data_IF_893211401067
#
_entry.id   IF_893211401067
#
_cell.length_a   1.000
_cell.length_b   1.000
_cell.length_c   1.000
_cell.angle_alpha   90.00
_cell.angle_beta   90.00
_cell.angle_gamma   90.00
#
_symmetry.space_group_name_H-M   'P 1'
#
loop_
_entity.id
_entity.type
_entity.pdbx_description
1 polymer ?
#
# COMPACT_ATOMS: atom_id res chain seq x y z
N UNK A 1 16.84 -24.84 61.47
CA UNK A 1 15.56 -26.00 61.35
C UNK A 1 15.22 -26.27 59.93
N UNK A 2 16.18 -27.60 59.45
CA UNK A 2 16.06 -27.49 57.93
C UNK A 2 14.33 -28.25 57.79
N UNK A 3 13.40 -27.42 57.29
CA UNK A 3 12.51 -28.05 56.88
C UNK A 3 12.49 -29.36 55.90
N UNK A 4 12.33 -30.15 56.22
CA UNK A 4 12.31 -31.66 55.65
C UNK A 4 11.19 -31.85 54.72
N UNK A 5 11.99 -31.66 53.18
CA UNK A 5 11.43 -31.76 52.25
C UNK A 5 10.80 -30.65 50.96
N UNK A 6 11.91 -29.83 51.02
CA UNK A 6 12.57 -28.71 49.91
C UNK A 6 13.48 -28.87 49.56
N UNK A 7 13.51 -29.53 48.00
CA UNK A 7 14.74 -29.20 47.47
C UNK A 7 15.51 -28.10 47.45
N UNK A 8 16.80 -28.06 47.68
CA UNK A 8 17.69 -26.49 47.76
C UNK A 8 17.54 -26.16 46.34
N UNK A 9 17.85 -24.67 46.23
CA UNK A 9 18.24 -24.24 44.83
C UNK A 9 19.01 -24.66 44.07
N UNK A 10 19.90 -25.30 44.71
CA UNK A 10 21.15 -25.84 44.25
C UNK A 10 20.54 -27.18 43.20
N UNK A 11 19.80 -27.73 43.99
CA UNK A 11 18.88 -29.17 43.50
C UNK A 11 17.99 -28.78 42.77
N UNK A 12 17.58 -28.07 42.36
CA UNK A 12 16.20 -27.46 42.02
C UNK A 12 16.87 -26.55 40.23
N UNK A 13 18.17 -26.49 40.51
CA UNK A 13 18.73 -25.96 39.09
C UNK A 13 19.76 -26.56 38.81
N UNK A 14 20.09 -27.81 39.29
CA UNK A 14 21.53 -28.81 38.90
C UNK A 14 23.00 -27.84 38.76
N UNK A 15 22.76 -26.91 39.68
CA UNK A 15 23.99 -26.11 39.64
C UNK A 15 25.10 -26.64 41.20
N UNK A 16 26.44 -27.66 40.64
CA UNK A 16 27.09 -28.11 41.35
C UNK A 16 27.68 -26.91 42.53
N UNK A 17 28.05 -27.56 43.48
CA UNK A 17 28.62 -26.72 44.53
C UNK A 17 30.18 -25.96 44.16
N UNK A 18 30.54 -26.90 43.64
CA UNK A 18 31.76 -25.96 42.74
C UNK A 18 31.84 -24.83 42.16
N UNK A 19 30.69 -24.47 41.42
CA UNK A 19 30.32 -23.06 40.16
C UNK A 19 30.27 -22.42 41.73
N UNK A 20 29.84 -22.42 43.07
CA UNK A 20 30.01 -21.13 44.17
C UNK A 20 31.13 -20.28 44.43
N UNK A 21 31.90 -20.50 43.32
CA UNK A 21 33.65 -20.05 43.59
C UNK A 21 34.20 -18.80 42.78
N UNK A 22 34.88 -18.31 43.52
CA UNK A 22 35.07 -16.76 42.62
C UNK A 22 36.22 -16.85 41.47
N UNK A 23 36.38 -18.09 41.31
CA UNK A 23 37.12 -18.21 39.51
C UNK A 23 36.07 -18.89 38.60
N UNK A 24 35.38 -19.29 39.55
CA UNK A 24 34.32 -19.73 38.21
C UNK A 24 32.90 -18.56 37.73
N UNK A 25 33.27 -17.77 39.08
CA UNK A 25 31.65 -16.96 38.57
C UNK A 25 32.80 -15.71 37.50
N UNK A 26 33.68 -15.18 37.47
CA UNK A 26 34.57 -14.96 36.96
C UNK A 26 34.63 -15.56 35.25
N UNK A 27 34.98 -16.79 35.59
CA UNK A 27 35.14 -17.34 34.09
C UNK A 27 33.73 -17.48 33.31
N UNK A 28 32.65 -17.44 34.10
CA UNK A 28 31.30 -18.03 33.70
C UNK A 28 30.97 -16.41 32.48
N UNK A 29 30.90 -17.32 31.33
CA UNK A 29 30.03 -16.14 30.32
C UNK A 29 28.86 -16.72 29.88
N UNK A 30 27.95 -17.67 30.71
CA UNK A 30 26.36 -17.44 30.23
C UNK A 30 25.65 -16.92 31.21
N UNK A 31 25.12 -16.25 30.98
CA UNK A 31 24.61 -15.09 31.98
C UNK A 31 23.06 -15.47 32.60
N UNK A 32 22.39 -16.57 32.47
CA UNK A 32 21.19 -17.63 32.37
C UNK A 32 21.75 -18.22 33.73
N UNK A 33 23.18 -18.95 34.02
CA UNK A 33 23.96 -19.59 35.22
C UNK A 33 23.78 -18.53 36.37
N UNK A 34 24.88 -17.68 35.90
CA UNK A 34 25.09 -15.97 36.52
C UNK A 34 23.85 -15.16 37.54
N UNK A 35 22.32 -16.01 36.78
CA UNK A 35 21.38 -15.33 37.33
C UNK A 35 21.13 -16.31 38.58
N UNK A 36 21.06 -17.16 38.23
CA UNK A 36 20.73 -18.63 39.25
C UNK A 36 21.76 -18.27 40.06
N UNK A 37 22.87 -18.67 40.08
CA UNK A 37 23.85 -18.27 40.97
C UNK A 37 23.62 -17.32 42.06
N UNK A 38 23.27 -16.06 41.66
CA UNK A 38 23.02 -14.96 42.20
C UNK A 38 21.71 -15.25 43.33
N UNK A 39 20.95 -15.75 42.48
CA UNK A 39 19.56 -15.72 43.63
C UNK A 39 20.06 -17.32 44.29
N UNK A 40 20.54 -17.80 44.16
CA UNK A 40 21.50 -19.14 45.24
C UNK A 40 21.94 -18.06 46.32
N UNK A 41 22.83 -17.55 46.03
CA UNK A 41 23.98 -16.74 46.79
C UNK A 41 22.80 -15.50 47.80
N UNK A 42 21.71 -15.05 47.39
CA UNK A 42 20.58 -14.25 47.74
C UNK A 42 19.78 -14.66 48.98
N UNK A 43 19.19 -15.96 48.49
CA UNK A 43 18.60 -16.15 49.32
C UNK A 43 18.82 -16.82 50.60
N UNK A 44 20.24 -16.99 50.87
CA UNK A 44 21.06 -17.32 51.99
C UNK A 44 21.21 -18.72 52.42
N UNK A 45 20.35 -19.79 51.47
CA UNK A 45 20.28 -21.62 51.90
C UNK A 45 21.63 -22.09 51.98
N UNK A 46 22.88 -21.79 51.29
CA UNK A 46 24.01 -22.31 51.31
C UNK A 46 24.65 -21.62 52.26
N UNK A 47 24.70 -20.39 52.82
CA UNK A 47 25.33 -19.72 53.93
C UNK A 47 25.47 -18.28 53.95
N UNK A 48 25.87 -17.84 53.94
CA UNK A 48 25.95 -15.89 54.01
C UNK A 48 27.78 -15.76 53.28
N UNK A 49 27.26 -15.11 51.64
CA UNK A 49 28.78 -14.80 51.30
C UNK A 49 28.82 -13.48 50.63
N UNK A 50 28.53 -12.08 51.18
CA UNK A 50 28.67 -10.99 50.69
C UNK A 50 29.34 -10.68 49.65
N UNK A 51 30.56 -10.55 49.78
CA UNK A 51 31.39 -10.95 48.82
C UNK A 51 31.24 -11.25 47.43
N UNK A 52 30.87 -12.58 47.09
CA UNK A 52 30.64 -13.62 46.26
C UNK A 52 28.96 -12.96 45.76
N UNK A 53 28.14 -12.28 46.00
CA UNK A 53 27.16 -12.26 45.71
C UNK A 53 27.37 -11.00 45.09
N UNK A 54 27.94 -9.78 45.45
CA UNK A 54 28.34 -8.42 45.34
C UNK A 54 29.40 -8.93 43.78
N UNK A 55 30.43 -9.60 44.03
CA UNK A 55 31.12 -10.25 42.63
C UNK A 55 30.56 -10.49 41.36
N UNK A 56 29.35 -11.59 41.92
CA UNK A 56 28.50 -11.89 40.80
C UNK A 56 27.17 -10.65 40.04
N UNK A 57 27.04 -10.03 41.39
CA UNK A 57 25.89 -9.19 40.59
C UNK A 57 26.64 -8.21 39.62
N UNK A 58 27.93 -7.77 39.84
CA UNK A 58 28.88 -7.40 39.36
C UNK A 58 28.91 -7.85 37.90
N UNK A 59 29.53 -8.88 38.37
CA UNK A 59 29.91 -9.37 36.54
C UNK A 59 28.54 -9.81 35.62
N UNK A 60 27.02 -10.08 36.81
CA UNK A 60 26.07 -9.93 36.19
C UNK A 60 25.39 -8.52 35.67
N UNK A 61 25.87 -7.68 35.62
CA UNK A 61 25.27 -6.23 35.63
C UNK A 61 25.90 -6.28 34.23
N UNK A 62 27.24 -6.38 34.21
CA UNK A 62 28.68 -6.34 32.87
C UNK A 62 27.67 -7.16 31.95
N UNK A 63 27.20 -8.24 32.01
CA UNK A 63 26.79 -9.10 30.62
C UNK A 63 25.18 -8.70 30.30
N UNK A 64 24.75 -8.36 31.66
CA UNK A 64 23.37 -8.61 31.09
C UNK A 64 22.87 -7.11 32.44
N UNK A 65 22.70 -5.89 32.13
CA UNK A 65 22.05 -4.71 32.71
C UNK A 65 20.70 -4.60 32.73
N UNK A 66 19.66 -5.45 32.06
CA UNK A 66 18.68 -5.39 32.06
C UNK A 66 17.85 -6.65 32.46
N UNK A 67 18.71 -7.27 33.38
CA UNK A 67 17.99 -8.83 33.73
C UNK A 67 16.81 -8.22 34.75
N UNK A 68 15.55 -9.01 34.73
CA UNK A 68 14.65 -9.35 35.70
C UNK A 68 15.21 -9.21 37.12
N UNK A 69 16.36 -9.79 37.38
CA UNK A 69 16.84 -10.07 38.64
C UNK A 69 17.38 -8.33 39.26
N UNK A 70 17.59 -7.77 38.90
CA UNK A 70 17.65 -6.05 39.21
C UNK A 70 16.23 -5.46 39.69
N UNK A 71 15.07 -6.19 39.14
CA UNK A 71 14.28 -5.32 39.11
C UNK A 71 13.83 -5.47 40.70
N UNK A 72 13.66 -4.55 41.28
CA UNK A 72 12.81 -4.07 42.94
C UNK A 72 11.33 -3.47 42.63
N UNK A 73 10.60 -3.62 43.78
CA UNK A 73 9.25 -3.54 43.63
C UNK A 73 9.45 -1.82 43.65
N UNK A 74 8.55 -1.56 42.65
CA UNK A 74 8.39 0.18 43.60
C UNK A 74 7.07 0.45 43.09
N UNK A 75 7.00 1.24 44.91
CA UNK A 75 5.44 1.58 45.38
C UNK A 75 4.92 1.98 44.08
N UNK A 76 3.20 2.31 43.84
CA UNK A 76 2.86 2.40 43.25
C UNK A 76 2.66 4.31 43.60
N UNK A 77 3.20 4.91 42.35
CA UNK A 77 2.83 6.55 42.42
C UNK A 77 1.66 7.07 42.41
N UNK A 78 1.38 7.82 43.73
CA UNK A 78 0.06 8.02 44.39
C UNK A 78 0.19 9.72 43.26
N UNK A 79 -0.91 10.39 43.40
CA UNK A 79 -1.34 11.65 43.23
C UNK A 79 -0.14 12.75 43.52
N UNK A 80 0.34 12.52 45.02
CA UNK A 80 1.13 13.48 45.39
C UNK A 80 2.72 13.32 45.05
N UNK A 81 2.76 12.44 44.23
CA UNK A 81 4.05 12.10 43.60
C UNK A 81 4.46 13.00 42.09
N UNK A 82 3.20 13.68 42.02
CA UNK A 82 3.14 13.94 40.57
C UNK A 82 3.08 15.74 40.90
N UNK A 83 4.01 16.43 39.92
CA UNK A 83 4.25 17.65 39.60
C UNK A 83 2.37 18.27 39.20
N UNK A 84 2.61 19.59 40.14
CA UNK A 84 1.01 20.12 40.15
C UNK A 84 0.72 20.68 38.91
N UNK A 85 1.97 20.97 37.51
CA UNK A 85 1.44 21.12 36.43
C UNK A 85 1.19 20.61 35.82
N UNK A 86 1.65 19.04 35.63
CA UNK A 86 1.51 17.49 34.83
C UNK A 86 0.18 17.12 35.18
N UNK A 87 -0.49 17.61 36.37
CA UNK A 87 -1.56 17.23 37.53
C UNK A 87 -2.74 17.91 36.85
N UNK A 88 -2.42 18.99 36.47
CA UNK A 88 -3.44 20.22 36.07
C UNK A 88 -3.64 19.81 34.34
N UNK A 89 -2.50 19.64 33.65
CA UNK A 89 -2.49 19.20 32.46
C UNK A 89 -3.33 17.92 31.90
N UNK A 90 -2.80 17.09 33.15
CA UNK A 90 -4.26 16.09 32.84
C UNK A 90 -5.62 15.59 33.21
N UNK A 91 -5.39 16.67 34.12
CA UNK A 91 -6.76 16.99 34.51
C UNK A 91 -7.84 17.65 33.13
N UNK A 92 -6.54 18.57 32.70
CA UNK A 92 -7.25 19.45 31.35
C UNK A 92 -7.68 18.51 30.60
N UNK A 93 -6.80 17.41 30.32
CA UNK A 93 -7.24 16.57 28.85
C UNK A 93 -8.14 15.35 29.31
N UNK A 94 -8.07 15.32 30.58
CA UNK A 94 -9.42 14.54 31.21
C UNK A 94 -10.64 15.24 30.76
N UNK A 95 -10.92 16.32 31.23
CA UNK A 95 -12.09 17.14 30.85
C UNK A 95 -12.51 17.43 29.45
N UNK A 96 -11.49 17.74 28.56
CA UNK A 96 -11.43 18.08 27.20
C UNK A 96 -11.84 16.21 26.62
N UNK A 97 -12.01 15.62 27.01
CA UNK A 97 -11.89 14.08 26.46
C UNK A 97 -13.30 13.47 27.05
N UNK A 98 -13.82 13.96 27.86
CA UNK A 98 -15.24 13.88 28.81
C UNK A 98 -16.41 14.90 28.21
N UNK A 99 -15.90 16.07 27.53
CA UNK A 99 -16.89 17.28 26.60
C UNK A 99 -17.00 16.46 25.66
N UNK A 100 -15.79 16.16 24.66
CA UNK A 100 -16.09 15.84 23.17
C UNK A 100 -16.84 14.31 23.08
N UNK A 101 -16.29 13.49 24.02
CA UNK A 101 -17.86 12.08 24.53
C UNK A 101 -19.04 12.35 24.58
N UNK A 102 -19.27 13.67 25.04
CA UNK A 102 -20.51 13.50 25.40
C UNK A 102 -21.29 14.29 24.32
N UNK A 103 -20.16 15.35 23.18
CA UNK A 103 -20.68 16.11 22.22
C UNK A 103 -21.08 15.33 21.05
N UNK A 104 -19.94 13.70 21.36
CA UNK A 104 -20.32 13.09 20.15
C UNK A 104 -21.59 11.82 20.47
N UNK A 105 -21.89 11.91 21.97
CA UNK A 105 -22.92 11.09 22.45
C UNK A 105 -24.09 11.39 21.91
N UNK A 106 -24.01 12.88 21.86
CA UNK A 106 -25.07 13.97 21.32
C UNK A 106 -25.55 13.50 20.22
N UNK A 107 -24.42 14.02 19.38
CA UNK A 107 -24.77 13.47 17.74
C UNK A 107 -25.13 12.69 17.50
N UNK A 108 -24.97 10.93 18.45
CA UNK A 108 -25.32 9.97 17.86
C UNK A 108 -26.59 9.61 18.26
N UNK A 109 -27.28 10.09 19.50
CA UNK A 109 -28.53 10.16 19.84
C UNK A 109 -29.53 10.99 19.20
N UNK A 110 -28.73 12.47 18.67
CA UNK A 110 -29.60 12.70 17.50
C UNK A 110 -30.06 12.56 16.34
N UNK A 111 -29.74 11.27 16.12
CA UNK A 111 -30.02 10.99 14.81
C UNK A 111 -30.45 9.53 14.79
N UNK A 112 -31.89 9.83 14.48
CA UNK A 112 -32.81 8.47 14.46
C UNK A 112 -32.71 7.70 13.49
N UNK A 113 -31.75 7.71 12.46
CA UNK A 113 -31.41 6.14 12.03
C UNK A 113 -30.11 6.02 12.70
N UNK A 114 -30.65 4.79 13.65
CA UNK A 114 -29.85 3.35 14.00
C UNK A 114 -30.14 3.01 12.93
N UNK A 115 -29.03 2.67 12.02
CA UNK A 115 -28.49 1.89 10.65
C UNK A 115 -28.97 0.69 11.56
N UNK A 116 -30.10 -0.07 10.99
CA UNK A 116 -30.08 -1.68 10.80
C UNK A 116 -29.16 -2.39 10.41
N UNK A 117 -28.08 -2.53 10.86
CA UNK A 117 -26.85 -2.88 9.70
C UNK A 117 -27.41 -4.49 10.07
N UNK A 118 -27.77 -5.20 8.87
CA UNK A 118 -28.06 -6.55 8.73
C UNK A 118 -26.77 -6.98 8.05
N UNK A 119 -26.04 -7.45 9.53
CA UNK A 119 -24.98 -8.22 9.01
C UNK A 119 -25.04 -9.68 8.18
N UNK A 120 -24.25 -9.58 7.34
CA UNK A 120 -24.02 -10.26 6.28
C UNK A 120 -24.45 -12.11 7.06
N UNK A 121 -25.39 -12.81 6.71
CA UNK A 121 -25.09 -13.83 7.42
C UNK A 121 -23.94 -14.77 7.55
N UNK A 122 -23.57 -14.90 8.73
CA UNK A 122 -22.79 -15.70 9.41
C UNK A 122 -22.43 -16.81 7.86
N UNK A 123 -21.48 -17.32 7.68
CA UNK A 123 -20.91 -18.42 6.62
C UNK A 123 -21.18 -19.59 6.85
N UNK A 124 -22.76 -20.19 6.86
CA UNK A 124 -22.98 -21.45 6.98
C UNK A 124 -22.00 -22.41 6.03
N UNK A 125 -21.12 -23.62 6.14
CA UNK A 125 -20.06 -24.00 5.69
C UNK A 125 -21.26 -24.59 4.48
N UNK A 126 -20.28 -23.83 3.04
CA UNK A 126 -20.82 -24.58 2.20
C UNK A 126 -20.52 -25.70 1.95
N UNK A 127 -21.66 -26.77 1.36
CA UNK A 127 -22.11 -27.93 1.24
C UNK A 127 -20.49 -27.78 0.05
N UNK A 128 -19.90 -29.14 0.22
CA UNK A 128 -19.39 -28.99 -1.15
C UNK A 128 -19.72 -29.05 -2.57
N UNK A 129 -18.92 -27.80 -3.11
CA UNK A 129 -19.62 -27.72 -4.26
C UNK A 129 -19.84 -29.23 -5.01
N UNK A 130 -21.35 -29.38 -5.55
CA UNK A 130 -21.86 -30.26 -6.34
C UNK A 130 -20.86 -29.97 -7.24
N UNK A 131 -20.05 -30.91 -7.72
CA UNK A 131 -18.60 -30.80 -8.62
C UNK A 131 -19.00 -30.83 -9.93
N UNK A 132 -18.91 -29.31 -10.77
CA UNK A 132 -19.42 -29.14 -11.92
C UNK A 132 -20.40 -30.23 -12.85
N UNK A 133 -21.31 -29.55 -13.20
CA UNK A 133 -22.41 -30.20 -14.29
C UNK A 133 -21.65 -31.03 -15.01
N UNK A 134 -21.22 -32.33 -14.65
CA UNK A 134 -21.05 -33.56 -15.64
C UNK A 134 -23.06 -33.76 -15.80
N UNK A 135 -22.91 -33.49 -17.27
CA UNK A 135 -24.27 -33.76 -17.81
C UNK A 135 -24.96 -35.16 -17.58
N UNK A 136 -25.82 -35.49 -16.43
CA UNK A 136 -25.77 -36.64 -16.16
C UNK A 136 -27.24 -37.42 -17.21
N UNK A 137 -26.06 -37.92 -18.15
CA UNK A 137 -26.62 -38.84 -19.23
C UNK A 137 -26.35 -39.83 -18.21
N UNK A 138 -27.64 -39.98 -17.96
CA UNK A 138 -27.97 -41.55 -17.87
C UNK A 138 -27.51 -42.51 -18.52
N UNK A 139 -27.16 -43.55 -18.25
CA UNK A 139 -26.09 -44.78 -19.24
C UNK A 139 -27.35 -45.43 -19.33
N UNK A 140 -29.03 -45.45 -19.15
CA UNK A 140 -30.34 -45.55 -19.66
C UNK A 140 -30.28 -44.97 -20.83
N UNK A 141 -30.05 -43.98 -21.22
CA UNK A 141 -30.22 -43.09 -22.26
C UNK A 141 -29.65 -43.26 -23.40
N UNK A 142 -28.35 -44.33 -23.49
CA UNK A 142 -27.35 -44.31 -24.22
C UNK A 142 -27.93 -45.25 -25.19
N UNK A 143 -27.82 -45.23 -25.83
CA UNK A 143 -28.58 -45.64 -27.44
C UNK A 143 -27.36 -47.15 -27.05
N UNK A 144 -27.47 -48.37 -27.26
CA UNK A 144 -26.75 -49.64 -27.25
C UNK A 144 -26.08 -49.78 -28.19
N UNK A 145 -25.15 -50.28 -28.52
CA UNK A 145 -24.56 -50.38 -30.04
C UNK A 145 -25.03 -51.59 -30.84
N UNK A 146 -25.68 -52.35 -29.96
CA UNK A 146 -26.11 -53.60 -30.53
C UNK A 146 -27.93 -53.27 -30.65
N UNK A 147 -28.50 -52.32 -30.56
CA UNK A 147 -29.71 -52.10 -30.63
C UNK A 147 -30.03 -50.52 -32.22
N UNK A 148 -29.45 -51.48 -33.63
CA UNK A 148 -29.73 -51.12 -34.96
C UNK A 148 -30.87 -50.54 -35.20
N UNK A 149 -32.19 -50.81 -34.22
CA UNK A 149 -33.64 -50.28 -34.80
C UNK A 149 -33.31 -48.88 -34.16
N UNK A 150 -33.21 -48.80 -33.15
CA UNK A 150 -33.06 -47.00 -32.50
C UNK A 150 -32.04 -46.49 -33.09
N UNK A 151 -30.80 -47.32 -33.65
CA UNK A 151 -29.51 -46.12 -34.46
C UNK A 151 -30.59 -45.62 -35.46
N UNK A 152 -31.10 -46.60 -36.33
CA UNK A 152 -31.92 -45.96 -37.72
C UNK A 152 -32.94 -45.26 -37.36
N UNK A 153 -33.21 -44.43 -36.01
CA UNK A 153 -34.33 -43.71 -36.11
C UNK A 153 -33.91 -42.47 -35.52
N UNK A 154 -32.19 -42.60 -34.84
CA UNK A 154 -31.50 -41.87 -34.21
C UNK A 154 -31.17 -40.53 -35.69
N UNK A 155 -31.44 -39.36 -35.38
CA UNK A 155 -31.33 -37.72 -36.22
C UNK A 155 -30.27 -37.27 -35.45
N UNK A 156 -29.26 -37.72 -36.62
CA UNK A 156 -28.35 -36.98 -35.59
C UNK A 156 -28.18 -35.07 -35.84
N UNK A 157 -28.46 -34.89 -37.08
CA UNK A 157 -28.47 -33.64 -36.65
C UNK A 157 -29.40 -32.44 -36.18
N UNK A 158 -30.82 -33.17 -35.69
CA UNK A 158 -31.05 -32.64 -34.61
C UNK A 158 -30.60 -32.72 -33.84
N UNK A 159 -29.78 -33.65 -32.97
CA UNK A 159 -29.35 -33.57 -31.72
C UNK A 159 -28.41 -32.85 -31.29
N UNK A 160 -27.48 -32.20 -32.51
CA UNK A 160 -26.32 -31.51 -32.92
C UNK A 160 -27.38 -29.86 -32.50
N UNK A 161 -28.32 -29.64 -32.83
CA UNK A 161 -28.96 -28.14 -33.07
C UNK A 161 -29.41 -28.07 -31.58
N UNK A 162 -30.06 -29.05 -30.76
CA UNK A 162 -29.98 -29.49 -29.54
C UNK A 162 -28.93 -29.25 -28.58
N UNK A 163 -27.93 -29.69 -29.00
CA UNK A 163 -26.42 -29.40 -28.51
C UNK A 163 -26.14 -28.07 -28.35
N UNK A 164 -25.94 -27.65 -29.73
CA UNK A 164 -25.96 -25.94 -29.96
C UNK A 164 -27.06 -24.94 -28.92
N UNK A 165 -28.22 -25.58 -28.98
CA UNK A 165 -29.17 -24.69 -28.18
C UNK A 165 -28.93 -24.82 -26.95
N UNK A 166 -28.62 -25.75 -26.22
CA UNK A 166 -28.23 -25.93 -25.11
C UNK A 166 -27.24 -25.21 -24.27
N UNK A 167 -25.66 -25.76 -24.95
CA UNK A 167 -24.64 -24.69 -24.86
C UNK A 167 -25.03 -22.59 -24.95
N UNK A 168 -25.84 -22.64 -26.17
CA UNK A 168 -25.94 -21.02 -26.02
C UNK A 168 -27.04 -20.76 -24.74
N UNK A 169 -27.86 -21.67 -24.45
CA UNK A 169 -29.07 -21.53 -23.17
C UNK A 169 -27.83 -21.41 -21.94
N UNK A 170 -26.63 -22.24 -21.67
CA UNK A 170 -25.91 -22.21 -20.66
C UNK A 170 -24.69 -21.08 -20.65
N UNK A 171 -24.23 -20.37 -21.90
CA UNK A 171 -23.90 -18.98 -22.17
C UNK A 171 -24.96 -17.92 -21.81
N UNK A 172 -25.97 -17.91 -21.89
CA UNK A 172 -26.53 -16.94 -21.26
C UNK A 172 -26.95 -16.72 -19.64
N UNK A 173 -27.12 -17.99 -19.36
CA UNK A 173 -27.44 -18.22 -18.04
C UNK A 173 -25.86 -18.16 -16.95
N UNK A 174 -25.02 -18.37 -17.50
CA UNK A 174 -23.47 -17.89 -16.95
C UNK A 174 -22.97 -16.04 -16.87
N UNK A 175 -23.99 -15.85 -18.15
CA UNK A 175 -23.46 -14.08 -18.14
C UNK A 175 -24.85 -13.44 -17.44
N UNK A 176 -26.09 -13.87 -17.53
CA UNK A 176 -26.89 -13.24 -16.78
C UNK A 176 -26.29 -13.71 -15.11
N UNK A 177 -26.05 -15.02 -14.35
CA UNK A 177 -25.33 -15.00 -13.33
C UNK A 177 -23.80 -14.11 -13.26
N UNK A 178 -23.34 -13.58 -14.35
CA UNK A 178 -21.79 -12.81 -13.93
C UNK A 178 -22.64 -11.51 -13.61
N UNK A 179 -23.45 -11.12 -14.78
CA UNK A 179 -24.01 -9.41 -14.45
C UNK A 179 -25.12 -9.47 -13.22
N UNK A 180 -25.27 -10.38 -12.88
CA UNK A 180 -26.14 -10.34 -11.27
C UNK A 180 -24.85 -10.26 -10.23
N UNK A 181 -24.09 -11.17 -10.31
CA UNK A 181 -23.12 -11.16 -9.46
C UNK A 181 -22.38 -9.84 -9.24
N UNK A 182 -22.39 -9.01 -10.59
CA UNK A 182 -21.30 -7.78 -10.72
C UNK A 182 -22.65 -6.80 -10.22
N UNK A 183 -23.70 -7.07 -10.74
CA UNK A 183 -24.91 -5.94 -10.20
C UNK A 183 -24.96 -5.92 -8.27
N UNK A 184 -24.81 -6.81 -7.79
CA UNK A 184 -25.03 -7.15 -6.40
C UNK A 184 -23.91 -6.96 -5.98
N UNK A 185 -22.44 -7.04 -6.35
CA UNK A 185 -21.36 -6.22 -5.80
C UNK A 185 -21.47 -4.56 -5.89
N UNK A 186 -21.92 -3.98 -6.59
CA UNK A 186 -21.77 -2.73 -7.07
C UNK A 186 -22.78 -2.08 -6.34
N UNK A 187 -23.97 -2.78 -5.77
CA UNK A 187 -24.75 -2.57 -4.66
C UNK A 187 -24.23 -2.77 -3.55
N UNK A 188 -23.44 -3.97 -3.18
CA UNK A 188 -22.34 -3.38 -1.85
C UNK A 188 -21.67 -2.89 -2.12
N UNK A 189 -20.87 -2.09 -2.68
CA UNK A 189 -19.93 -1.69 -2.56
C UNK A 189 -20.59 0.13 -3.10
N UNK A 190 -22.11 0.49 -2.84
CA UNK A 190 -22.08 1.41 -2.21
C UNK A 190 -21.20 1.55 -1.44
N UNK A 191 -20.89 2.38 -1.13
CA UNK A 191 -19.48 2.54 0.15
C UNK A 191 -20.23 2.84 1.04
N UNK A 192 -20.55 1.76 2.00
CA UNK A 192 -20.97 1.69 3.76
C UNK A 192 -20.30 3.24 4.30
N UNK A 193 -19.75 4.24 3.89
CA UNK A 193 -19.55 5.21 4.52
C UNK A 193 -20.47 6.67 4.06
N UNK A 194 -21.57 6.42 2.82
CA UNK A 194 -22.51 7.32 2.44
C UNK A 194 -23.45 7.20 3.00
N UNK A 195 -24.02 6.25 4.41
CA UNK A 195 -24.56 6.21 4.82
C UNK A 195 -24.86 6.34 6.03
N UNK A 196 -23.38 6.94 6.62
CA UNK A 196 -22.99 7.27 7.88
C UNK A 196 -22.68 8.78 7.66
N UNK A 197 -22.74 9.32 8.95
CA UNK A 197 -23.00 11.08 9.65
C UNK A 197 -21.15 11.35 8.86
N UNK A 198 -21.32 12.60 8.64
CA UNK A 198 -19.94 13.47 8.62
C UNK A 198 -18.84 12.76 9.46
N UNK A 199 -19.24 13.43 10.60
CA UNK A 199 -18.37 12.95 12.39
C UNK A 199 -17.91 11.21 12.32
N UNK A 200 -18.74 10.34 11.74
CA UNK A 200 -18.33 9.10 11.72
C UNK A 200 -17.49 8.99 10.62
N UNK A 201 -17.45 9.84 9.02
CA UNK A 201 -17.07 9.10 8.07
C UNK A 201 -15.50 9.76 8.69
N UNK A 202 -15.51 11.26 9.23
CA UNK A 202 -13.69 11.71 9.71
C UNK A 202 -13.40 10.95 10.44
N UNK A 203 -13.86 10.17 11.34
CA UNK A 203 -13.61 8.79 12.13
C UNK A 203 -12.60 7.77 11.85
N UNK A 204 -13.61 7.54 10.77
CA UNK A 204 -13.25 6.34 9.97
C UNK A 204 -12.54 6.38 8.44
N UNK A 205 -12.21 7.32 8.42
CA UNK A 205 -10.92 8.23 7.57
C UNK A 205 -9.73 8.26 8.46
N UNK A 206 -10.09 9.08 9.87
CA UNK A 206 -8.93 9.12 10.65
C UNK A 206 -8.11 7.68 11.25
N UNK A 207 -9.26 6.81 11.23
CA UNK A 207 -8.53 5.78 11.87
C UNK A 207 -7.32 4.93 10.61
N UNK A 208 -8.09 4.78 9.17
CA UNK A 208 -7.50 4.17 7.79
C UNK A 208 -5.93 5.08 7.56
N UNK A 209 -5.96 6.17 8.31
CA UNK A 209 -4.83 7.15 8.42
C UNK A 209 -3.90 6.61 8.87
N UNK A 210 -4.11 6.29 10.24
CA UNK A 210 -3.29 6.15 11.55
C UNK A 210 -2.55 4.40 11.05
N UNK A 211 -3.89 3.50 10.70
CA UNK A 211 -3.37 2.20 10.31
C UNK A 211 -2.24 2.53 9.22
N UNK A 212 -2.54 3.29 7.97
CA UNK A 212 -1.62 3.66 6.80
C UNK A 212 -0.16 4.25 7.39
N UNK A 213 -0.28 5.49 8.54
CA UNK A 213 1.34 5.44 9.03
C UNK A 213 2.21 4.44 9.51
N UNK A 214 0.92 3.63 10.33
CA UNK A 214 1.87 2.04 10.97
C UNK A 214 2.32 1.55 9.81
N UNK A 215 1.77 0.88 8.90
CA UNK A 215 2.15 0.62 7.98
C UNK A 215 3.27 0.91 6.96
N UNK A 216 3.08 2.22 7.19
CA UNK A 216 4.42 2.95 6.61
C UNK A 216 5.58 3.02 7.38
N UNK A 217 5.33 3.35 8.58
CA UNK A 217 6.68 2.48 9.94
C UNK A 217 7.25 1.65 9.96
N UNK A 218 6.37 0.60 9.31
CA UNK A 218 7.01 -0.98 9.33
C UNK A 218 7.57 -1.48 7.86
N UNK A 219 7.45 -0.43 7.08
CA UNK A 219 8.17 -0.03 5.82
C UNK A 219 7.30 -1.28 4.23
N UNK A 220 5.80 -1.66 4.96
CA UNK A 220 4.90 -2.40 4.48
C UNK A 220 4.23 -0.61 3.19
N UNK A 221 5.15 -0.76 2.02
CA UNK A 221 4.10 0.44 1.76
C UNK A 221 3.03 -0.04 0.72
N UNK A 222 2.83 -1.02 0.25
CA UNK A 222 1.91 -1.45 -0.44
C UNK A 222 0.79 -1.82 0.62
N UNK A 223 0.31 -1.75 1.78
CA UNK A 223 -0.12 -1.93 2.93
C UNK A 223 -0.96 -0.08 3.33
N UNK A 224 0.08 0.08 3.23
CA UNK A 224 -0.28 1.71 3.57
C UNK A 224 -0.43 2.77 2.64
N UNK A 225 -0.15 2.12 1.07
CA UNK A 225 -1.16 2.89 -0.27
C UNK A 225 -2.46 2.68 -0.32
N UNK A 226 -2.91 1.25 0.26
CA UNK A 226 -3.80 0.81 0.43
C UNK A 226 -4.89 1.89 1.45
N UNK A 227 -4.31 1.86 2.93
CA UNK A 227 -5.29 1.94 3.68
C UNK A 227 -5.35 3.46 3.58
N UNK A 228 -4.39 4.38 2.31
CA UNK A 228 -4.68 5.47 2.36
C UNK A 228 -5.15 6.19 1.29
N UNK A 229 -5.79 4.77 0.26
CA UNK A 229 -6.40 5.00 -0.75
C UNK A 229 -7.62 5.20 0.00
N UNK A 230 -7.75 4.02 0.66
CA UNK A 230 -9.28 3.90 1.77
C UNK A 230 -9.53 5.23 2.21
N UNK A 231 -8.63 6.19 3.17
CA UNK A 231 -8.84 7.65 3.55
C UNK A 231 -9.20 8.58 2.42
N UNK A 232 -8.94 8.21 1.36
CA UNK A 232 -9.19 9.27 0.06
C UNK A 232 -10.79 9.11 -0.15
N UNK A 233 -10.91 7.58 -0.48
CA UNK A 233 -12.58 7.22 -1.08
C UNK A 233 -13.74 7.53 0.20
N UNK A 234 -12.86 7.85 1.61
CA UNK A 234 -13.94 8.18 2.53
C UNK A 234 -13.80 9.35 2.50
N UNK A 235 -12.83 10.10 3.07
CA UNK A 235 -12.77 11.84 3.10
C UNK A 235 -10.97 11.95 2.48
N UNK A 236 -11.61 12.81 1.24
CA UNK A 236 -10.65 13.41 0.01
C UNK A 236 -9.95 14.69 1.23
N UNK A 237 -8.53 14.61 1.41
CA UNK A 237 -7.74 15.66 1.90
C UNK A 237 -6.46 15.51 1.73
N UNK A 238 -5.77 16.97 1.70
CA UNK A 238 -4.23 17.20 1.42
C UNK A 238 -3.58 16.46 2.17
N UNK A 239 -3.61 15.98 3.31
CA UNK A 239 -2.77 14.85 4.23
C UNK A 239 -2.93 14.08 3.83
N UNK A 240 -4.02 13.29 3.22
CA UNK A 240 -4.22 11.72 2.65
C UNK A 240 -3.44 11.96 1.64
N UNK A 241 -3.35 12.52 0.41
CA UNK A 241 -3.17 12.80 -0.57
C UNK A 241 -1.69 13.20 -0.34
N UNK A 242 -1.13 13.26 0.22
CA UNK A 242 0.28 13.64 0.90
C UNK A 242 1.34 13.04 1.61
N UNK A 243 0.54 11.81 2.41
CA UNK A 243 0.71 10.42 2.67
C UNK A 243 0.85 9.28 1.51
N UNK A 244 -0.20 9.32 0.98
CA UNK A 244 0.12 8.56 -0.59
C UNK A 244 0.89 8.67 -1.25
N UNK A 245 1.33 10.00 -1.49
CA UNK A 245 3.11 10.48 -2.69
C UNK A 245 3.50 9.91 -2.00
N UNK A 246 4.15 9.96 -0.64
CA UNK A 246 5.31 9.44 -0.32
C UNK A 246 5.20 7.85 -0.22
N UNK A 247 4.24 7.24 0.04
CA UNK A 247 3.89 5.93 -0.03
C UNK A 247 4.63 5.30 -1.29
N UNK A 248 3.65 5.95 -2.37
CA UNK A 248 3.66 6.08 -3.98
C UNK A 248 5.79 6.24 -4.37
N UNK A 249 6.04 7.00 -3.94
CA UNK A 249 7.64 7.57 -4.06
C UNK A 249 8.26 6.32 -3.74
N UNK A 250 8.06 5.93 -2.56
CA UNK A 250 8.98 4.44 -2.03
C UNK A 250 8.52 2.97 -2.94
N UNK A 251 7.35 3.20 -3.79
CA UNK A 251 7.03 1.82 -4.55
C UNK A 251 7.47 1.97 -6.21
N UNK A 252 8.14 3.11 -5.93
CA UNK A 252 8.58 3.27 -7.56
C UNK A 252 7.60 3.55 -8.80
N UNK A 253 6.38 3.84 -7.81
CA UNK A 253 5.41 4.79 -8.92
C UNK A 253 5.42 6.18 -8.84
N UNK A 254 5.84 6.75 -9.36
CA UNK A 254 5.99 8.10 -9.71
C UNK A 254 5.13 9.03 -10.13
N UNK A 255 4.85 8.40 -11.48
CA UNK A 255 3.48 9.46 -11.74
C UNK A 255 2.48 9.66 -10.74
N UNK A 256 1.52 8.32 -10.53
CA UNK A 256 1.11 8.70 -9.59
C UNK A 256 1.53 9.49 -8.47
N UNK A 257 2.56 9.22 -7.75
CA UNK A 257 3.02 10.18 -6.76
C UNK A 257 2.90 11.81 -6.81
N UNK A 258 2.98 12.09 -8.16
CA UNK A 258 2.95 12.93 -8.92
C UNK A 258 1.40 13.68 -9.14
N UNK A 259 0.55 13.17 -9.25
CA UNK A 259 -0.63 13.17 -9.32
C UNK A 259 -1.32 13.17 -7.97
N UNK A 260 -0.92 12.68 -7.13
CA UNK A 260 -0.98 12.98 -5.56
C UNK A 260 -0.96 14.34 -5.01
N UNK A 261 0.71 14.54 -5.59
CA UNK A 261 1.32 15.72 -5.40
C UNK A 261 0.04 17.18 -5.72
N UNK A 262 -0.44 17.06 -6.94
CA UNK A 262 -1.29 17.83 -7.60
C UNK A 262 -2.39 18.04 -6.96
N UNK A 263 -3.17 16.67 -6.56
CA UNK A 263 -4.51 16.96 -5.76
C UNK A 263 -3.76 17.17 -4.76
N UNK A 264 -2.87 17.27 -3.93
CA UNK A 264 -2.87 17.97 -2.52
C UNK A 264 -2.46 19.29 -2.82
N UNK A 265 -1.63 20.15 -3.88
CA UNK A 265 -1.99 20.99 -4.35
C UNK A 265 -3.07 21.99 -4.51
N UNK A 266 -4.10 21.24 -5.19
CA UNK A 266 -5.27 21.51 -5.19
C UNK A 266 -6.52 22.31 -4.09
N UNK A 267 -6.12 21.70 -3.23
CA UNK A 267 -6.65 21.73 -1.79
C UNK A 267 -6.07 23.00 -0.94
N UNK A 268 -4.54 22.51 -0.89
CA UNK A 268 -3.73 23.21 -0.23
C UNK A 268 -2.32 24.43 -1.47
N UNK A 269 -2.55 25.02 -2.13
CA UNK A 269 -1.59 25.66 -2.79
C UNK A 269 -0.11 25.91 -2.01
N UNK A 270 -0.21 26.30 -0.85
CA UNK A 270 1.29 26.20 -0.47
C UNK A 270 1.69 25.30 0.80
N UNK A 271 1.19 24.25 -0.02
CA UNK A 271 1.76 23.00 1.13
C UNK A 271 3.43 22.50 0.88
N UNK A 272 4.12 22.87 1.66
CA UNK A 272 5.88 22.98 0.86
C UNK A 272 5.97 21.23 1.18
N UNK A 273 5.34 20.99 1.84
CA UNK A 273 5.93 19.01 2.41
C UNK A 273 5.12 18.48 0.37
N UNK A 274 4.28 18.84 0.24
CA UNK A 274 3.82 18.37 -1.31
C UNK A 274 4.52 18.71 -2.18
N UNK A 275 4.94 20.39 -2.56
CA UNK A 275 6.08 20.71 -3.30
C UNK A 275 7.38 19.73 -3.55
N UNK A 276 7.48 19.53 -2.20
CA UNK A 276 8.69 18.72 -1.94
C UNK A 276 8.99 17.33 -2.41
N UNK A 277 7.80 17.06 -2.20
CA UNK A 277 7.41 15.94 -2.58
C UNK A 277 7.30 15.19 -4.20
N UNK A 278 6.76 16.25 -4.59
CA UNK A 278 6.55 16.54 -6.15
C UNK A 278 7.87 16.51 -6.43
N UNK A 279 9.11 17.61 -6.27
CA UNK A 279 10.07 17.87 -7.02
C UNK A 279 10.56 16.69 -6.68
N UNK A 280 10.53 15.53 -5.49
CA UNK A 280 11.08 14.96 -5.34
C UNK A 280 11.07 13.35 -6.49
N UNK A 281 9.75 13.58 -6.58
CA UNK A 281 9.19 12.20 -7.88
C UNK A 281 9.34 12.76 -9.10
N UNK A 282 9.49 13.93 -9.06
CA UNK A 282 9.88 14.42 -10.85
C UNK A 282 11.18 14.10 -11.08
N UNK A 283 12.21 14.51 -10.37
CA UNK A 283 13.73 14.17 -9.82
C UNK A 283 13.65 12.70 -10.49
N UNK A 284 12.85 11.65 -9.28
CA UNK A 284 13.39 10.29 -10.06
C UNK A 284 12.54 9.91 -11.34
N UNK A 285 11.71 10.72 -11.69
CA UNK A 285 10.75 10.51 -13.37
C UNK A 285 11.66 11.17 -14.35
N UNK A 286 12.95 11.17 -14.27
CA UNK A 286 13.73 11.92 -15.03
C UNK A 286 13.14 13.19 -15.93
N UNK A 287 12.19 14.22 -15.04
CA UNK A 287 11.44 15.52 -15.03
C UNK A 287 12.67 16.56 -14.63
N UNK A 288 13.60 16.28 -15.03
CA UNK A 288 14.36 17.50 -14.31
C UNK A 288 14.24 18.62 -14.28
N UNK A 289 13.53 19.44 -15.84
CA UNK A 289 13.32 20.52 -16.02
C UNK A 289 11.99 21.21 -14.76
N UNK A 290 11.14 20.52 -15.02
CA UNK A 290 9.71 20.64 -14.26
C UNK A 290 10.13 20.31 -12.67
N UNK A 291 11.37 19.55 -12.25
CA UNK A 291 11.78 19.70 -10.70
C UNK A 291 11.79 20.96 -10.25
N UNK A 292 12.49 21.14 -11.51
CA UNK A 292 13.57 22.53 -11.30
C UNK A 292 12.68 23.62 -11.02
N UNK A 293 11.42 24.04 -11.42
CA UNK A 293 10.31 24.80 -11.47
C UNK A 293 9.69 24.33 -10.15
N UNK A 294 9.52 23.71 -9.93
CA UNK A 294 8.74 23.48 -8.61
C UNK A 294 9.57 23.85 -7.22
N UNK A 295 10.82 23.37 -7.49
CA UNK A 295 11.81 23.93 -6.32
C UNK A 295 12.04 25.54 -6.53
N UNK A 296 12.06 26.21 -7.94
CA UNK A 296 11.90 27.38 -7.22
C UNK A 296 10.37 27.89 -7.33
N UNK A 297 9.51 27.51 -6.85
CA UNK A 297 8.06 27.85 -6.89
C UNK A 297 8.42 27.85 -4.89
N UNK A 298 9.26 26.79 -4.73
CA UNK A 298 9.73 26.23 -3.09
C UNK A 298 9.75 27.55 -2.43
N UNK A 299 11.23 28.09 -3.19
CA UNK A 299 11.96 28.97 -2.74
C UNK A 299 11.19 30.20 -2.77
N UNK A 300 10.59 30.69 -3.59
CA UNK A 300 9.38 31.81 -3.39
C UNK A 300 8.66 31.52 -2.63
N UNK A 301 8.39 30.61 -1.77
CA UNK A 301 7.81 30.57 -0.54
C UNK A 301 8.02 30.82 0.84
N UNK A 302 9.53 29.65 0.73
CA UNK A 302 10.27 29.71 1.81
C UNK A 302 11.46 29.85 1.10
N UNK A 303 12.46 31.03 1.30
CA UNK A 303 13.96 31.11 0.52
C UNK A 303 15.09 30.55 1.59
N UNK A 304 14.52 30.12 2.92
CA UNK A 304 15.44 29.72 3.78
C UNK A 304 15.96 28.03 3.67
N UNK A 305 14.71 27.50 3.02
CA UNK A 305 14.67 25.62 2.81
C UNK A 305 16.42 25.55 2.36
N UNK A 306 17.24 24.75 2.97
CA UNK A 306 18.45 24.62 2.60
C UNK A 306 18.42 23.49 1.67
N UNK A 307 17.40 22.73 1.69
CA UNK A 307 16.88 21.15 0.98
C UNK A 307 16.67 21.27 -0.18
N UNK A 308 15.98 22.46 -0.17
CA UNK A 308 15.35 23.47 -1.81
C UNK A 308 16.23 23.62 -2.93
N UNK A 309 17.57 24.74 -1.84
CA UNK A 309 18.54 25.41 -2.31
C UNK A 309 19.50 24.01 -2.84
N UNK A 310 19.55 23.25 -1.81
CA UNK A 310 20.64 22.03 -2.11
C UNK A 310 20.10 21.17 -3.29
N UNK A 311 19.06 20.93 -3.41
CA UNK A 311 18.07 20.23 -4.57
C UNK A 311 18.19 20.81 -5.95
N UNK A 312 17.92 22.32 -6.11
CA UNK A 312 17.78 23.26 -7.39
C UNK A 312 19.48 23.29 -7.42
N UNK A 313 20.07 23.40 -6.94
CA UNK A 313 21.61 23.91 -7.18
C UNK A 313 22.20 22.66 -8.10
N UNK A 314 21.61 20.75 -7.40
CA UNK A 314 22.43 19.74 -7.96
C UNK A 314 21.53 19.74 -9.44
N UNK A 315 20.05 20.35 -9.47
CA UNK A 315 19.89 20.12 -10.79
C UNK A 315 20.13 20.71 -11.81
N UNK A 316 20.39 22.24 -11.27
CA UNK A 316 21.31 23.20 -12.32
C UNK A 316 22.68 22.84 -12.79
N UNK A 317 22.75 21.70 -12.39
CA UNK A 317 24.33 21.65 -12.68
C UNK A 317 24.18 20.17 -13.47
N UNK A 318 23.21 19.46 -13.40
CA UNK A 318 23.00 18.14 -14.37
C UNK A 318 22.11 18.82 -15.45
N UNK A 319 21.50 20.00 -15.54
CA UNK A 319 20.51 20.58 -16.69
C UNK A 319 21.43 21.30 -17.69
N UNK A 320 22.28 20.97 -19.01
CA UNK A 320 22.82 22.11 -19.97
C UNK A 320 22.69 22.94 -20.38
N UNK A 321 23.39 24.07 -19.92
CA UNK A 321 22.51 25.11 -20.72
C UNK A 321 22.01 24.65 -21.81
N UNK A 322 21.02 25.74 -21.66
CA UNK A 322 20.59 25.73 -23.31
C UNK A 322 20.71 25.88 -24.14
N UNK A 323 21.57 25.86 -25.43
CA UNK A 323 22.94 25.81 -26.81
C UNK A 323 22.49 27.79 -26.68
N UNK A 324 23.41 28.29 -26.74
CA UNK A 324 23.14 30.03 -27.54
C UNK A 324 22.23 29.91 -28.96
N UNK A 325 21.15 29.51 -29.09
CA UNK A 325 20.50 29.48 -30.12
C UNK A 325 19.55 28.53 -30.50
N UNK A 326 19.54 27.89 -29.79
CA UNK A 326 18.18 26.90 -29.14
C UNK A 326 17.05 27.49 -29.53
N UNK A 327 16.06 27.30 -31.07
CA UNK A 327 14.66 28.19 -30.93
C UNK A 327 13.98 26.89 -30.53
N UNK A 328 13.09 27.21 -29.64
CA UNK A 328 11.94 26.30 -29.15
C UNK A 328 10.91 26.52 -30.29
N UNK A 329 10.66 25.48 -31.47
CA UNK A 329 9.17 25.14 -32.05
C UNK A 329 8.13 25.31 -30.78
N UNK A 330 7.10 26.11 -30.74
CA UNK A 330 6.07 25.96 -30.37
C UNK A 330 5.30 25.44 -31.28
N UNK A 331 5.18 24.10 -30.91
CA UNK A 331 3.58 23.30 -31.42
C UNK A 331 2.37 23.76 -30.72
N UNK A 332 2.00 24.97 -31.23
CA UNK A 332 0.48 25.09 -31.31
C UNK A 332 -0.55 23.84 -31.74
N UNK A 333 -1.29 23.12 -30.98
CA UNK A 333 -2.07 22.06 -31.19
C UNK A 333 -3.34 22.96 -31.52
N UNK A 334 -3.61 22.52 -32.57
CA UNK A 334 -4.69 22.98 -33.36
C UNK A 334 -6.01 22.45 -33.06
N UNK A 335 -6.98 23.07 -32.77
CA UNK A 335 -8.36 22.86 -31.98
C UNK A 335 -9.11 21.96 -33.44
N UNK A 336 -9.47 20.65 -32.55
CA UNK A 336 -10.47 19.81 -33.30
C UNK A 336 -11.69 20.28 -33.42
N UNK A 337 -11.78 21.29 -33.43
CA UNK A 337 -13.47 21.43 -33.45
C UNK A 337 -13.06 22.98 -35.03
N UNK A 338 -13.17 22.73 -36.12
CA UNK A 338 -13.64 23.19 -37.13
C UNK A 338 -15.25 23.15 -36.87
N UNK A 339 -15.61 24.52 -36.97
CA UNK A 339 -17.38 24.73 -37.63
C UNK A 339 -17.73 24.24 -38.75
N UNK A 340 -18.86 23.56 -39.07
CA UNK A 340 -19.47 22.76 -40.19
C UNK A 340 -19.66 23.86 -41.11
N UNK A 341 -19.71 25.06 -41.08
CA UNK A 341 -20.36 26.07 -41.46
C UNK A 341 -19.41 26.86 -42.84
N UNK A 342 -18.38 26.20 -42.77
CA UNK A 342 -17.06 26.66 -44.02
C UNK A 342 -16.74 25.33 -44.82
N UNK A 343 -17.58 24.31 -45.30
CA UNK A 343 -17.64 23.45 -46.41
C UNK A 343 -18.09 23.71 -47.64
N UNK A 344 -18.23 24.59 -47.88
CA UNK A 344 -19.43 25.01 -49.60
C UNK A 344 -18.44 26.03 -50.13
N UNK A 345 -17.41 26.41 -49.67
CA UNK A 345 -16.95 27.62 -50.78
C UNK A 345 -15.24 27.26 -50.82
N UNK A 346 -14.86 26.64 -51.73
CA UNK A 346 -13.57 26.54 -52.32
C UNK A 346 -13.70 27.19 -53.07
N UNK A 347 -12.20 28.32 -53.32
CA UNK A 347 -11.71 28.88 -54.77
C UNK A 347 -11.06 27.88 -55.96
N UNK A 348 -11.01 27.81 -56.74
CA UNK A 348 -10.21 27.13 -57.91
C UNK A 348 -8.80 27.61 -57.38
N UNK A 349 -8.11 26.10 -56.73
CA UNK A 349 -7.04 26.07 -56.96
C UNK A 349 -5.72 25.95 -57.84
N UNK A 350 -5.28 26.99 -58.47
CA UNK A 350 -4.36 27.35 -59.74
C UNK A 350 -3.01 26.11 -59.24
N UNK A 351 -2.92 25.20 -60.00
CA UNK A 351 -1.99 24.19 -60.03
C UNK A 351 -0.51 24.96 -59.70
N UNK A 352 0.31 24.64 -58.42
CA UNK A 352 1.54 24.86 -58.02
C UNK A 352 2.31 23.33 -58.84
N UNK A 353 3.42 23.73 -59.23
CA UNK A 353 4.30 22.41 -59.91
C UNK A 353 5.01 22.31 -59.09
N UNK A 354 5.40 21.14 -58.62
CA UNK A 354 6.00 20.46 -57.32
C UNK A 354 7.53 19.58 -58.00
N UNK A 355 6.97 19.47 -59.32
CA UNK A 355 8.21 19.09 -60.36
C UNK A 355 9.84 19.46 -60.36
N UNK A 356 9.75 21.10 -59.69
CA UNK A 356 11.31 21.67 -59.41
C UNK A 356 11.76 20.90 -58.14
N UNK A 357 11.19 20.03 -56.93
CA UNK A 357 11.67 19.98 -56.08
C UNK A 357 12.26 18.36 -55.73
N UNK A 358 11.96 17.46 -57.20
CA UNK A 358 12.96 16.46 -56.86
C UNK A 358 13.55 16.27 -58.26
N UNK A 359 14.90 16.17 -57.66
CA UNK A 359 16.48 16.22 -57.78
C UNK A 359 16.63 14.98 -57.53
N UNK A 360 16.73 13.48 -58.74
CA UNK A 360 17.13 12.59 -58.07
C UNK A 360 18.66 12.17 -58.18
N UNK A 361 18.74 11.71 -57.19
CA UNK A 361 20.55 11.35 -56.72
C UNK A 361 21.10 10.59 -58.57
N UNK A 362 21.97 10.88 -59.06
CA UNK A 362 22.33 9.99 -60.08
C UNK A 362 22.97 9.34 -59.89
N UNK A 363 22.10 7.68 -60.24
CA UNK A 363 22.25 6.43 -60.55
C UNK A 363 22.78 6.22 -61.78
N UNK A 364 23.83 5.96 -62.21
CA UNK A 364 24.51 5.71 -63.36
C UNK A 364 23.97 4.29 -64.52
N UNK A 365 23.50 4.86 -65.21
CA UNK A 365 22.70 4.44 -66.46
C UNK A 365 23.25 3.24 -67.23
N UNK A 366 24.29 2.76 -66.50
CA UNK A 366 25.24 1.41 -67.42
C UNK A 366 24.98 0.72 -67.27
N UNK A 367 24.25 0.29 -65.90
CA UNK A 367 23.66 -1.20 -65.41
C UNK A 367 21.95 -1.42 -66.00
N UNK A 368 21.24 -0.99 -66.80
CA UNK A 368 20.19 -1.09 -66.78
C UNK A 368 19.73 -1.84 -67.92
N UNK A 369 20.49 -1.50 -68.64
CA UNK A 369 20.95 -2.62 -69.82
C UNK A 369 20.73 -3.84 -69.80
N UNK A 370 21.58 -4.39 -68.78
CA UNK A 370 21.95 -5.66 -68.27
C UNK A 370 21.44 -6.88 -67.78
N UNK A 371 20.38 -5.90 -67.25
CA UNK A 371 19.34 -6.44 -65.99
C UNK A 371 17.86 -6.64 -66.95
N UNK A 372 17.18 -5.69 -67.77
CA UNK A 372 16.63 -5.81 -69.09
C UNK A 372 16.73 -6.87 -69.88
N UNK A 373 17.83 -7.47 -70.33
CA UNK A 373 17.78 -8.74 -71.12
C UNK A 373 17.74 -10.14 -70.75
N UNK A 374 18.24 -10.04 -69.21
CA UNK A 374 17.77 -11.20 -68.34
C UNK A 374 16.62 -11.58 -67.84
N UNK A 375 15.22 -10.61 -68.14
CA UNK A 375 13.87 -10.78 -67.69
C UNK A 375 12.95 -11.07 -68.95
N UNK A 376 13.76 -10.91 -70.46
CA UNK A 376 12.84 -12.24 -71.51
C UNK A 376 12.89 -13.31 -72.04
N UNK A 377 13.61 -14.19 -70.44
CA UNK A 377 13.51 -15.56 -71.30
C UNK A 377 13.43 -16.19 -70.24
N UNK A 378 12.40 -16.64 -69.23
CA UNK A 378 11.82 -17.94 -68.83
C UNK A 378 10.35 -18.02 -68.81
#
# INVERSE_FOLDING_TARGET
>A
MVKEGKKTLLEKWEIPINHLDFDYVKQCTNPKELEKIYKILQSGEEGYYPELTKCTEEHLRALKPNSKVFRTEAPVLKKDHLDQETFQQIRQNLTKFSLSAKEKEKEVEGNPKKLKIEYPEVRQPKAPPQNGGKLDKNPADRIKSHEYEKWDKYDADAEMVKMDLQEEIQKERAERQKSQKKVVIEEIVNPIWNKMTKSEREELALKHKIKGNEYFKTKDFEEAHREYSKCIDIEPSAIAYNNRAIANIKLDRLREAIEDCDACLRVEPKNLKALMRKAQALELDDCKRSALEVLQEILKIDPENAAAKKSAEKLRKEIPSPLTGAFRMKIEDIPEELPEELSEELPEVQDVDFSKLIIPNRIVKSKMAAVAQNLGKI
#
